data_IF_794062561742
#
_entry.id   IF_794062561742
#
_cell.length_a   1.000
_cell.length_b   1.000
_cell.length_c   1.000
_cell.angle_alpha   90.00
_cell.angle_beta   90.00
_cell.angle_gamma   90.00
#
_symmetry.space_group_name_H-M   'P 1'
#
loop_
_entity.id
_entity.type
_entity.pdbx_description
1 polymer ?
#
# COMPACT_ATOMS: atom_id res chain seq x y z
N UNK A 1 11.16 -20.58 15.32
CA UNK A 1 11.09 -19.54 13.72
C UNK A 1 9.44 -19.60 13.37
N UNK A 2 8.84 -18.56 13.13
CA UNK A 2 7.48 -18.32 12.94
C UNK A 2 7.46 -18.49 11.47
N UNK A 3 6.42 -18.95 10.74
CA UNK A 3 6.59 -18.89 9.37
C UNK A 3 7.40 -17.18 8.93
N UNK A 4 6.93 -16.29 8.97
CA UNK A 4 7.02 -15.25 8.91
C UNK A 4 8.62 -14.42 9.12
N UNK A 5 9.68 -15.30 10.22
CA UNK A 5 11.00 -15.32 10.42
C UNK A 5 11.64 -16.03 9.32
N UNK A 6 10.78 -16.92 9.20
CA UNK A 6 11.87 -17.61 8.28
C UNK A 6 11.91 -16.98 6.66
N UNK A 7 10.36 -16.88 5.98
CA UNK A 7 10.14 -15.61 5.36
C UNK A 7 11.60 -14.13 4.90
N UNK A 8 11.75 -13.60 6.14
CA UNK A 8 11.97 -12.75 6.33
C UNK A 8 14.19 -13.33 5.93
N UNK A 9 14.42 -14.27 6.69
CA UNK A 9 16.17 -14.99 6.59
C UNK A 9 15.87 -15.44 4.65
N UNK A 10 14.66 -15.72 4.21
CA UNK A 10 15.04 -16.53 3.03
C UNK A 10 15.18 -15.17 1.80
N UNK A 11 14.40 -13.84 2.57
CA UNK A 11 14.81 -12.58 1.53
C UNK A 11 16.13 -12.33 1.82
N UNK A 12 16.57 -12.51 2.84
CA UNK A 12 17.88 -11.60 3.00
C UNK A 12 18.95 -12.24 2.33
N UNK A 13 18.81 -13.80 2.94
CA UNK A 13 19.89 -14.81 2.23
C UNK A 13 20.13 -14.81 0.92
N UNK A 14 18.62 -15.01 0.20
CA UNK A 14 19.05 -15.36 -1.41
C UNK A 14 19.17 -13.90 -1.68
N UNK A 15 19.33 -12.36 -1.02
CA UNK A 15 19.82 -11.58 -1.83
C UNK A 15 18.60 -10.46 -2.80
N UNK A 16 17.35 -10.80 -1.99
CA UNK A 16 16.20 -10.23 -2.64
C UNK A 16 16.06 -9.09 -3.17
N UNK A 17 16.71 -8.13 -2.28
CA UNK A 17 16.81 -6.67 -2.40
C UNK A 17 17.78 -6.32 -3.38
N UNK A 18 18.63 -6.71 -3.82
CA UNK A 18 19.63 -6.76 -5.00
C UNK A 18 19.15 -7.36 -6.15
N UNK A 19 18.05 -8.30 -6.00
CA UNK A 19 17.96 -8.70 -7.71
C UNK A 19 16.79 -8.39 -8.49
N UNK A 20 16.10 -7.24 -7.47
CA UNK A 20 14.84 -6.67 -7.85
C UNK A 20 14.86 -5.16 -7.95
N UNK A 21 14.18 -4.12 -8.76
CA UNK A 21 14.92 -3.31 -8.98
C UNK A 21 13.59 -2.39 -7.75
N UNK A 22 12.19 -2.72 -7.33
CA UNK A 22 11.40 -2.95 -6.53
C UNK A 22 10.57 -3.73 -6.10
N UNK A 23 10.46 -3.40 -4.83
CA UNK A 23 8.91 -4.11 -3.82
C UNK A 23 8.20 -3.81 -3.98
N UNK A 24 6.89 -4.10 -4.17
CA UNK A 24 5.39 -4.06 -4.39
C UNK A 24 4.48 -4.85 -3.25
N UNK A 25 4.77 -4.37 -1.89
CA UNK A 25 4.40 -5.03 -0.34
C UNK A 25 3.30 -4.60 -0.56
N UNK A 26 2.58 -6.09 -0.48
CA UNK A 26 0.94 -6.17 0.06
C UNK A 26 0.78 -6.06 1.10
N UNK A 27 0.35 -4.56 1.98
CA UNK A 27 -0.23 -4.28 3.19
C UNK A 27 -1.39 -4.01 3.23
N UNK A 28 -1.97 -5.46 2.77
CA UNK A 28 -3.80 -5.60 2.81
C UNK A 28 -3.56 -7.31 2.70
N UNK A 29 -5.31 -7.64 3.28
CA UNK A 29 -5.43 -8.90 3.49
C UNK A 29 -5.13 -9.38 5.34
N UNK A 30 -5.03 -8.78 5.53
CA UNK A 30 -4.54 -9.05 7.47
C UNK A 30 -5.84 -8.91 7.85
N UNK A 31 -6.64 -10.19 8.07
CA UNK A 31 -8.06 -10.03 7.97
C UNK A 31 -7.61 -10.45 9.73
N UNK A 32 -6.77 -10.40 10.32
CA UNK A 32 -6.86 -10.79 11.83
C UNK A 32 -6.28 -9.30 12.76
N UNK A 33 -6.06 -8.23 12.10
CA UNK A 33 -5.93 -6.64 12.80
C UNK A 33 -7.38 -6.61 13.33
N UNK A 34 -7.59 -5.83 14.53
CA UNK A 34 -8.84 -5.27 14.51
C UNK A 34 -9.08 -4.07 14.17
N UNK A 35 -8.45 -2.92 13.52
CA UNK A 35 -8.27 -1.52 12.88
C UNK A 35 -9.12 -1.93 11.36
N UNK A 36 -8.40 -3.42 10.82
CA UNK A 36 -9.20 -3.52 9.32
C UNK A 36 -7.88 -4.58 8.86
N UNK A 37 -8.51 -4.90 7.51
CA UNK A 37 -7.57 -5.42 6.65
C UNK A 37 -6.17 -4.82 6.06
N UNK A 38 -6.22 -3.42 6.08
CA UNK A 38 -4.98 -2.47 5.70
C UNK A 38 -4.95 -1.28 6.40
N UNK A 39 -4.65 -1.39 7.75
CA UNK A 39 -4.50 -0.30 8.49
C UNK A 39 -3.15 0.25 8.65
N UNK A 40 -3.42 1.92 8.53
CA UNK A 40 -2.18 2.74 8.88
C UNK A 40 -0.43 1.72 9.50
N UNK A 41 -1.08 1.40 10.74
CA UNK A 41 -0.52 0.16 11.60
C UNK A 41 0.07 -0.56 10.57
N UNK A 42 -0.53 -1.02 10.29
CA UNK A 42 0.23 -2.15 9.38
C UNK A 42 0.96 -1.98 8.56
N UNK A 43 0.53 -1.02 7.67
CA UNK A 43 1.48 -0.77 6.66
C UNK A 43 2.71 -0.19 7.50
N UNK A 44 2.91 0.59 8.40
CA UNK A 44 4.18 1.71 8.55
C UNK A 44 4.62 -0.37 9.55
N UNK A 45 4.30 -1.04 9.90
CA UNK A 45 4.84 -2.46 10.82
C UNK A 45 5.48 -3.20 9.64
N UNK A 46 4.98 -2.96 8.49
CA UNK A 46 5.12 -4.72 7.41
C UNK A 46 7.13 -3.11 6.48
N UNK A 47 6.28 -2.25 6.42
CA UNK A 47 7.74 -1.02 5.43
C UNK A 47 8.75 -1.30 6.77
N UNK A 48 8.84 -1.06 7.78
CA UNK A 48 9.60 -1.21 9.18
C UNK A 48 10.46 -2.21 9.05
N UNK A 49 9.85 -3.38 9.03
CA UNK A 49 9.91 -4.61 9.47
C UNK A 49 10.87 -4.87 8.12
N UNK A 50 10.72 -4.81 7.10
CA UNK A 50 10.64 -5.46 6.18
C UNK A 50 12.62 -4.35 5.39
N UNK A 51 12.85 -2.78 6.20
CA UNK A 51 14.10 -2.22 6.51
C UNK A 51 14.84 -2.88 7.02
N UNK A 52 14.47 -2.95 8.12
CA UNK A 52 15.43 -3.34 9.93
C UNK A 52 15.59 -4.77 9.52
N UNK A 53 14.83 -5.66 8.85
CA UNK A 53 15.27 -7.12 8.93
C UNK A 53 15.83 -7.79 7.65
N UNK A 54 14.83 -7.03 6.68
CA UNK A 54 15.97 -7.76 5.68
C UNK A 54 16.73 -6.85 4.63
N UNK A 55 16.77 -5.17 5.21
CA UNK A 55 17.43 -4.48 4.50
C UNK A 55 17.07 -3.93 3.52
N UNK A 56 15.49 -3.59 2.64
CA UNK A 56 14.51 -3.21 1.76
C UNK A 56 15.02 -1.40 2.18
N UNK A 57 15.89 -0.86 1.20
CA UNK A 57 15.85 0.72 1.22
C UNK A 57 14.43 1.12 0.83
N UNK A 58 13.92 1.88 1.38
CA UNK A 58 13.03 2.77 1.23
C UNK A 58 12.29 3.37 -0.54
N UNK A 59 13.40 3.34 -0.65
CA UNK A 59 13.53 3.76 -2.23
C UNK A 59 13.40 2.83 -3.42
N UNK A 60 13.07 1.20 -2.31
CA UNK A 60 12.82 0.54 -3.70
C UNK A 60 11.13 -0.16 -3.01
N UNK A 61 10.73 0.48 -1.78
CA UNK A 61 9.39 -0.11 -1.58
C UNK A 61 8.29 0.96 -2.38
N UNK A 62 7.32 0.16 -2.56
CA UNK A 62 6.07 0.14 -3.48
C UNK A 62 4.75 -0.39 -2.27
N UNK A 63 4.16 0.81 -1.63
CA UNK A 63 3.47 0.02 -0.67
C UNK A 63 2.09 -0.19 -1.20
N UNK A 64 1.16 -0.93 -0.98
CA UNK A 64 0.63 -1.44 -1.05
C UNK A 64 -0.93 -1.03 -0.71
N UNK A 65 -1.54 -0.54 -1.72
CA UNK A 65 -2.95 0.11 -0.90
C UNK A 65 -4.49 -0.62 -1.79
N UNK A 66 -5.18 -1.85 -0.97
CA UNK A 66 -6.24 -2.14 -1.44
C UNK A 66 -7.61 -1.24 -1.33
N UNK A 67 -8.03 -1.47 -2.67
CA UNK A 67 -9.06 -0.39 -3.41
C UNK A 67 -10.76 -0.86 -3.29
N UNK A 68 -10.82 -2.03 -2.10
CA UNK A 68 -11.34 -3.45 -1.27
C UNK A 68 -12.02 -2.79 -0.39
N UNK A 69 -12.77 -3.08 0.42
CA UNK A 69 -12.75 -3.86 1.83
C UNK A 69 -12.80 -5.45 1.45
N UNK A 70 -12.99 -5.52 2.94
CA UNK A 70 -12.83 -7.16 3.25
C UNK A 70 -13.45 -7.19 4.58
N UNK A 71 -14.28 -8.51 4.74
CA UNK A 71 -14.71 -9.54 5.96
C UNK A 71 -13.21 -9.99 6.76
N UNK A 72 -13.70 -10.78 7.86
CA UNK A 72 -12.91 -11.38 8.49
C UNK A 72 -12.71 -12.50 8.17
N UNK A 73 -13.78 -13.12 7.20
CA UNK A 73 -13.62 -14.55 6.57
C UNK A 73 -13.47 -14.08 4.93
N UNK A 74 -12.47 -12.83 4.69
CA UNK A 74 -11.92 -12.69 3.37
C UNK A 74 -13.07 -12.61 1.99
N UNK A 75 -14.05 -11.84 2.37
CA UNK A 75 -14.96 -12.05 1.00
C UNK A 75 -14.53 -10.48 1.16
N UNK A 76 -14.28 -10.32 -0.85
CA UNK A 76 -13.80 -8.95 -1.03
C UNK A 76 -15.15 -8.57 -1.52
N UNK A 77 -14.84 -6.75 -1.14
CA UNK A 77 -16.36 -6.09 -2.04
C UNK A 77 -15.28 -4.93 -2.52
N UNK A 78 -15.15 -4.48 -3.63
CA UNK A 78 -14.95 -3.06 -4.47
C UNK A 78 -15.34 -1.57 -3.61
N UNK A 79 -14.64 -0.81 -3.42
CA UNK A 79 -14.61 0.48 -2.78
C UNK A 79 -16.12 1.27 -3.14
N UNK A 80 -15.98 1.29 -4.80
CA UNK A 80 -17.08 2.14 -5.35
C UNK A 80 -18.08 1.25 -5.09
N UNK A 81 -18.27 0.06 -5.07
CA UNK A 81 -19.55 -0.97 -4.57
C UNK A 81 -19.74 -0.77 -3.27
N UNK A 82 -19.04 -0.64 -1.76
CA UNK A 82 -18.98 -0.11 -0.80
C UNK A 82 -20.10 1.18 -0.38
N UNK A 83 -19.32 2.22 -1.16
CA UNK A 83 -19.71 3.89 -1.66
C UNK A 83 -21.61 3.93 -1.82
N UNK A 84 -21.63 3.29 -3.38
CA UNK A 84 -22.90 2.58 -4.15
C UNK A 84 -23.98 1.94 -2.69
N UNK A 85 -23.39 1.48 -2.42
CA UNK A 85 -24.37 0.77 -0.95
C UNK A 85 -24.63 1.59 -0.15
N UNK A 86 -23.78 2.65 0.16
CA UNK A 86 -24.17 3.43 1.27
C UNK A 86 -23.38 3.81 2.58
N UNK A 87 -22.46 3.22 2.35
CA UNK A 87 -20.96 2.87 3.01
C UNK A 87 -20.56 4.69 3.27
N UNK A 88 -19.97 4.98 4.72
CA UNK A 88 -19.74 6.52 5.10
C UNK A 88 -18.26 6.35 4.20
N UNK A 89 -17.84 7.46 3.00
CA UNK A 89 -16.42 7.47 3.14
C UNK A 89 -15.56 8.51 4.46
N UNK A 90 -16.39 9.36 4.74
CA UNK A 90 -15.87 10.08 5.93
C UNK A 90 -16.22 9.39 7.19
N UNK A 91 -16.85 8.16 7.29
CA UNK A 91 -16.51 7.04 8.34
C UNK A 91 -15.56 6.60 9.31
N UNK A 92 -15.47 5.38 9.62
CA UNK A 92 -14.47 4.71 10.16
C UNK A 92 -14.14 3.44 9.43
N UNK A 93 -14.38 3.85 8.44
CA UNK A 93 -13.94 2.19 7.14
C UNK A 93 -14.51 0.96 7.55
N UNK A 94 -15.57 1.06 8.04
CA UNK A 94 -16.69 -0.63 8.27
C UNK A 94 -17.80 -0.41 7.87
N UNK A 95 -18.19 -0.95 7.45
CA UNK A 95 -19.56 -1.17 6.68
C UNK A 95 -19.94 -2.43 6.53
N UNK A 96 -21.02 -2.96 7.16
CA UNK A 96 -22.00 -4.39 6.64
C UNK A 96 -20.95 -5.42 6.89
N UNK A 97 -19.61 -5.12 7.86
CA UNK A 97 -18.91 -6.62 8.32
C UNK A 97 -17.49 -6.09 7.08
N UNK A 98 -17.56 -5.39 6.19
CA UNK A 98 -16.72 -4.85 5.77
C UNK A 98 -15.60 -3.56 6.28
N UNK A 99 -14.40 -4.64 6.06
CA UNK A 99 -13.23 -3.15 6.50
C UNK A 99 -12.56 -2.73 5.43
N UNK A 100 -12.95 -1.35 4.90
CA UNK A 100 -12.06 -0.87 4.00
C UNK A 100 -11.49 0.99 3.99
N UNK A 101 -10.52 1.24 3.32
CA UNK A 101 -9.67 2.37 3.11
C UNK A 101 -10.60 3.73 3.21
N UNK A 102 -10.69 4.60 4.13
CA UNK A 102 -11.14 5.46 3.94
C UNK A 102 -10.54 6.60 2.91
N UNK A 103 -10.74 7.65 2.53
CA UNK A 103 -10.41 8.84 2.24
C UNK A 103 -8.84 9.62 3.08
N UNK A 104 -9.64 9.34 4.58
CA UNK A 104 -8.44 9.94 5.59
C UNK A 104 -7.61 8.95 6.21
N UNK A 105 -7.54 7.42 5.56
CA UNK A 105 -6.16 6.33 5.70
C UNK A 105 -5.88 6.35 4.42
N UNK A 106 -6.27 6.84 3.23
CA UNK A 106 -5.35 7.18 2.17
C UNK A 106 -4.85 7.77 2.53
N UNK A 107 -5.16 9.48 3.20
CA UNK A 107 -4.52 11.06 3.40
C UNK A 107 -3.10 9.99 4.20
N UNK A 108 -3.08 9.78 5.27
CA UNK A 108 -2.13 9.08 6.28
C UNK A 108 -1.15 8.37 5.60
N UNK A 109 -1.55 7.02 4.74
CA UNK A 109 -0.60 6.41 4.20
C UNK A 109 0.06 7.32 2.87
N UNK A 110 -0.25 8.09 2.46
CA UNK A 110 0.24 8.65 1.64
C UNK A 110 1.37 10.16 2.27
N UNK A 111 0.85 10.69 3.19
CA UNK A 111 1.76 10.94 4.33
C UNK A 111 3.13 10.33 4.93
N UNK A 112 2.36 9.45 4.78
CA UNK A 112 3.69 8.12 5.56
C UNK A 112 5.06 7.88 4.21
N UNK A 113 4.38 7.53 3.26
CA UNK A 113 5.07 6.93 1.91
C UNK A 113 5.88 8.88 1.80
N UNK A 114 5.28 9.26 1.54
CA UNK A 114 5.92 10.92 1.55
C UNK A 114 7.36 11.28 1.91
N UNK A 115 6.84 11.37 3.23
CA UNK A 115 7.66 12.24 4.50
C UNK A 115 9.03 10.87 4.90
N UNK A 116 8.79 9.45 4.83
CA UNK A 116 9.86 8.75 4.32
C UNK A 116 10.35 8.47 3.17
N UNK A 117 10.31 9.09 2.25
CA UNK A 117 10.80 9.02 1.08
C UNK A 117 10.74 7.80 0.21
N UNK A 118 9.74 6.88 0.09
CA UNK A 118 9.19 5.48 -0.26
C UNK A 118 8.79 5.96 -1.51
N UNK A 119 9.14 4.62 -2.52
CA UNK A 119 9.51 4.95 -3.77
C UNK A 119 8.00 5.14 -4.76
N UNK A 120 7.33 4.44 -4.12
CA UNK A 120 5.69 4.72 -4.62
C UNK A 120 4.67 3.77 -3.71
N UNK A 121 3.61 3.73 -4.46
CA UNK A 121 2.27 2.64 -4.11
C UNK A 121 2.13 1.64 -5.30
N UNK A 122 1.46 0.57 -4.65
CA UNK A 122 0.90 -0.40 -5.73
C UNK A 122 -0.56 -0.21 -5.41
N UNK A 123 -1.21 -0.39 -6.04
CA UNK A 123 -2.78 0.05 -6.22
C UNK A 123 -3.31 -1.44 -6.58
N UNK A 124 -4.45 -2.24 -5.86
CA UNK A 124 -5.10 -3.77 -5.80
C UNK A 124 -6.29 -3.09 -5.92
N UNK A 125 -7.34 -2.87 -6.81
CA UNK A 125 -7.03 -3.03 -8.07
C UNK A 125 -8.08 -1.50 -8.37
N UNK A 126 -7.31 -1.04 -9.60
CA UNK A 126 -7.94 -0.23 -10.29
C UNK A 126 -9.68 -0.20 -10.39
N UNK A 127 -9.95 -1.51 -10.55
CA UNK A 127 -11.33 -1.53 -10.94
C UNK A 127 -12.15 -0.99 -9.80
N UNK A 128 -12.03 -1.31 -8.26
CA UNK A 128 -12.60 -1.27 -7.31
C UNK A 128 -12.80 0.41 -6.54
N UNK A 129 -12.18 1.27 -7.54
CA UNK A 129 -12.36 2.42 -7.33
C UNK A 129 -13.53 3.38 -8.27
N UNK A 130 -13.70 4.75 -8.08
CA UNK A 130 -14.11 5.79 -8.83
C UNK A 130 -12.98 6.20 -10.07
N UNK A 131 -13.65 6.62 -10.77
CA UNK A 131 -13.02 6.95 -11.90
C UNK A 131 -11.96 8.18 -11.36
N UNK A 132 -10.96 8.33 -11.82
CA UNK A 132 -9.77 9.51 -10.84
C UNK A 132 -10.59 10.90 -11.20
N UNK A 133 -11.41 11.36 -11.80
CA UNK A 133 -12.00 12.45 -12.26
C UNK A 133 -13.11 12.79 -11.10
N UNK A 134 -13.63 11.20 -10.47
CA UNK A 134 -14.62 12.16 -9.55
C UNK A 134 -14.18 11.82 -8.13
N UNK A 135 -14.78 12.61 -7.40
CA UNK A 135 -14.67 13.32 -5.64
C UNK A 135 -14.56 12.02 -5.01
N UNK A 136 -15.22 11.11 -5.42
CA UNK A 136 -15.03 9.57 -4.33
C UNK A 136 -14.01 9.14 -4.60
N UNK A 137 -13.26 8.85 -5.86
CA UNK A 137 -11.90 8.01 -6.00
C UNK A 137 -11.10 8.59 -4.68
N UNK A 138 -10.32 7.45 -4.16
CA UNK A 138 -9.50 7.30 -3.53
C UNK A 138 -7.71 7.39 -4.30
N UNK A 139 -7.79 7.41 -5.50
CA UNK A 139 -6.93 7.58 -6.34
C UNK A 139 -6.87 9.25 -6.56
N UNK A 140 -7.72 9.90 -6.66
CA UNK A 140 -7.98 11.59 -6.21
C UNK A 140 -7.33 11.78 -4.86
N UNK A 141 -7.68 11.30 -3.78
CA UNK A 141 -7.30 11.85 -2.52
C UNK A 141 -5.65 11.53 -2.73
N UNK A 142 -4.82 10.46 -3.01
CA UNK A 142 -3.80 10.25 -3.04
C UNK A 142 -2.89 11.54 -4.03
N UNK A 143 -3.40 11.53 -5.24
CA UNK A 143 -3.23 12.74 -5.84
C UNK A 143 -3.29 14.12 -5.26
N UNK A 144 -4.27 14.60 -4.43
CA UNK A 144 -4.46 15.81 -4.38
C UNK A 144 -3.15 15.69 -2.94
N UNK A 145 -3.37 14.63 -1.97
CA UNK A 145 -2.26 14.73 -0.74
C UNK A 145 -0.85 15.25 -1.43
N UNK A 146 -0.16 14.19 -2.42
CA UNK A 146 1.03 14.88 -2.44
C UNK A 146 1.08 16.30 -3.22
N UNK A 147 0.27 17.07 -4.23
CA UNK A 147 0.18 17.90 -4.38
C UNK A 147 0.00 19.24 -3.58
N UNK A 148 -0.43 18.75 -2.36
CA UNK A 148 -0.52 19.62 -1.05
C UNK A 148 0.60 19.70 -0.39
N UNK A 149 1.28 18.62 -0.11
CA UNK A 149 2.53 18.10 0.77
C UNK A 149 3.31 19.18 0.03
N UNK A 150 4.51 19.58 1.38
CA UNK A 150 5.74 20.55 1.11
C UNK A 150 6.81 19.55 1.17
N UNK A 151 7.39 19.35 -0.44
CA UNK A 151 8.69 18.45 -0.49
C UNK A 151 9.65 18.51 0.99
N UNK A 152 9.63 17.05 1.53
CA UNK A 152 10.49 17.00 2.57
C UNK A 152 11.82 17.53 2.02
N UNK A 153 12.67 18.20 2.25
CA UNK A 153 14.14 18.79 1.50
C UNK A 153 15.47 17.38 2.25
N UNK A 154 14.55 16.23 2.46
CA UNK A 154 16.16 15.18 3.19
C UNK A 154 15.64 13.58 1.70
N UNK A 155 14.64 14.15 1.13
CA UNK A 155 13.84 12.87 0.26
C UNK A 155 14.81 13.51 -1.25
N UNK A 156 15.79 12.47 -1.71
CA UNK A 156 17.13 12.64 -2.77
C UNK A 156 16.05 12.99 -4.07
N UNK A 157 16.54 14.14 -4.74
CA UNK A 157 15.21 15.22 -5.15
C UNK A 157 14.54 14.02 -6.08
N UNK A 158 12.79 14.45 -5.94
CA UNK A 158 11.98 14.23 -6.90
C UNK A 158 12.20 14.33 -8.25
N UNK A 159 13.15 15.36 -8.52
CA UNK A 159 13.85 15.81 -10.02
C UNK A 159 13.92 14.35 -10.66
N UNK A 160 14.69 13.29 -10.42
CA UNK A 160 15.07 11.99 -11.34
C UNK A 160 14.05 10.93 -11.38
N UNK A 161 13.04 11.09 -10.31
CA UNK A 161 12.05 9.61 -10.20
C UNK A 161 10.89 9.86 -11.44
N UNK A 162 10.72 10.62 -12.27
CA UNK A 162 10.26 10.52 -13.54
C UNK A 162 10.02 9.85 -14.23
N UNK A 163 10.04 8.60 -14.18
CA UNK A 163 10.56 7.59 -15.20
C UNK A 163 10.59 5.74 -14.34
N UNK A 164 9.39 5.24 -14.26
CA UNK A 164 8.99 4.02 -14.20
C UNK A 164 7.91 3.69 -14.50
N UNK A 165 7.56 3.67 -15.86
CA UNK A 165 6.07 3.27 -16.37
C UNK A 165 6.53 1.54 -16.05
N UNK A 166 5.32 0.68 -15.84
CA UNK A 166 4.41 -0.45 -16.23
C UNK A 166 5.78 -1.45 -15.81
N UNK A 167 5.88 -2.43 -14.89
CA UNK A 167 6.10 -3.92 -14.99
C UNK A 167 5.53 -5.00 -14.94
N UNK A 168 5.49 -6.03 -15.30
CA UNK A 168 4.95 -7.51 -14.99
C UNK A 168 5.39 -7.98 -13.69
N UNK A 169 4.66 -8.67 -12.83
CA UNK A 169 5.15 -9.54 -11.50
C UNK A 169 5.14 -11.11 -11.70
N UNK A 170 5.53 -11.37 -10.53
CA UNK A 170 6.22 -12.77 -10.37
C UNK A 170 6.04 -13.01 -8.53
N UNK A 171 5.49 -13.77 -8.22
CA UNK A 171 4.91 -13.86 -7.00
C UNK A 171 5.97 -14.80 -6.25
N UNK A 172 5.81 -13.78 -4.78
CA UNK A 172 6.33 -15.03 -3.68
C UNK A 172 6.00 -13.88 -2.34
N UNK A 173 5.26 -14.83 -1.22
CA UNK A 173 5.16 -14.37 -0.06
C UNK A 173 3.98 -13.21 -0.14
N UNK A 174 2.96 -12.47 -0.42
CA UNK A 174 2.51 -11.39 0.36
C UNK A 174 3.17 -10.18 -0.25
N UNK A 175 4.29 -10.15 -0.94
CA UNK A 175 4.75 -9.11 -2.13
C UNK A 175 5.16 -9.44 -3.50
N UNK A 176 4.48 -8.43 -4.41
CA UNK A 176 4.65 -8.74 -5.80
C UNK A 176 5.84 -8.05 -5.85
N UNK A 177 6.95 -9.07 -6.66
CA UNK A 177 8.32 -8.55 -7.27
C UNK A 177 8.61 -8.17 -8.27
N UNK A 178 8.89 -7.09 -8.57
CA UNK A 178 9.61 -6.59 -9.91
C UNK A 178 10.68 -6.37 -10.66
N UNK A 179 11.05 -7.02 -11.46
CA UNK A 179 12.30 -6.89 -12.26
C UNK A 179 11.82 -6.42 -13.71
N UNK A 180 12.42 -5.29 -13.82
CA UNK A 180 13.00 -5.19 -16.00
C UNK A 180 13.79 -5.59 -16.07
#
# INVERSE_FOLDING_TARGET
IGAWEQQFDCAKRGGVVDAVDMVLMMTYDNVEDPEGHSSIRWTEDMAYTWRDTVGLPFDKLAVGIPLYGQTRYRQQVGYQSLIEQGADPAGNGYFNGFFFNTPAVIRHKTEFIYNNCIAGIMIYALEHDFFPSEKQSLMQVFNATINEAVPPEMCPSVAERRVLNSVLAVFVAGVMIVTI
#
